data_IF_310858773205
#
_entry.id   IF_310858773205
#
_cell.length_a   1.000
_cell.length_b   1.000
_cell.length_c   1.000
_cell.angle_alpha   90.00
_cell.angle_beta   90.00
_cell.angle_gamma   90.00
#
_symmetry.space_group_name_H-M   'P 1'
#
loop_
_entity.id
_entity.type
_entity.pdbx_description
1 polymer ?
#
# COMPACT_ATOMS: atom_id res chain seq x y z
N UNK A 1 -15.81 65.36 57.60
CA UNK A 1 -14.73 64.11 57.47
C UNK A 1 -14.94 63.12 56.61
N UNK A 2 -15.94 62.46 57.12
CA UNK A 2 -16.03 60.92 55.84
C UNK A 2 -16.21 61.28 54.57
N UNK A 3 -16.89 61.89 54.14
CA UNK A 3 -16.89 62.31 52.39
C UNK A 3 -15.35 62.38 52.05
N UNK A 4 -14.69 63.40 52.59
CA UNK A 4 -13.40 63.27 51.98
C UNK A 4 -12.68 61.90 51.86
N UNK A 5 -12.93 61.08 53.10
CA UNK A 5 -12.14 59.67 52.97
C UNK A 5 -13.00 58.68 51.58
N UNK A 6 -14.05 58.94 51.30
CA UNK A 6 -14.62 58.27 50.37
C UNK A 6 -14.23 58.78 49.13
N UNK A 7 -13.73 59.89 48.69
CA UNK A 7 -13.58 60.60 47.57
C UNK A 7 -11.62 60.28 47.09
N UNK A 8 -11.54 59.99 48.38
CA UNK A 8 -9.99 59.71 48.21
C UNK A 8 -10.12 58.02 47.94
N UNK A 9 -10.55 57.53 47.99
CA UNK A 9 -10.50 55.84 48.30
C UNK A 9 -10.62 55.50 47.03
N UNK A 10 -11.99 56.59 46.35
CA UNK A 10 -12.21 56.38 44.70
C UNK A 10 -11.24 56.97 43.84
N UNK A 11 -10.61 57.94 44.35
CA UNK A 11 -9.45 58.87 43.72
C UNK A 11 -7.97 57.44 43.48
N UNK A 12 -7.77 56.71 44.02
CA UNK A 12 -6.99 55.42 44.66
C UNK A 12 -7.47 54.38 43.59
N UNK A 13 -8.88 54.11 43.68
CA UNK A 13 -9.18 53.05 43.24
C UNK A 13 -9.29 53.45 41.40
N UNK A 14 -9.50 54.18 40.75
CA UNK A 14 -9.70 54.76 39.62
C UNK A 14 -8.04 54.84 38.86
N UNK A 15 -6.79 55.02 40.03
CA UNK A 15 -5.65 55.34 39.58
C UNK A 15 -5.09 53.72 39.41
N UNK A 16 -5.70 52.96 40.71
CA UNK A 16 -4.77 51.36 40.22
C UNK A 16 -5.35 51.04 39.45
N UNK A 17 -6.69 50.83 38.68
CA UNK A 17 -7.22 50.24 37.55
C UNK A 17 -6.73 50.86 36.47
N UNK A 18 -6.48 52.28 36.13
CA UNK A 18 -5.70 52.80 35.42
C UNK A 18 -4.08 52.39 35.04
N UNK A 19 -3.69 52.47 36.08
CA UNK A 19 -2.35 51.43 36.22
C UNK A 19 -2.36 49.65 35.46
N UNK A 20 -3.16 49.39 36.11
CA UNK A 20 -3.26 47.99 36.12
C UNK A 20 -3.94 47.30 34.28
N UNK A 21 -5.11 48.62 33.74
CA UNK A 21 -5.21 48.41 32.64
C UNK A 21 -3.78 49.15 31.75
N UNK A 22 -3.26 49.85 31.57
CA UNK A 22 -2.10 50.26 31.58
C UNK A 22 -1.03 49.00 30.96
N UNK A 23 -0.38 48.16 32.34
CA UNK A 23 -0.17 46.93 32.52
C UNK A 23 -0.20 45.77 31.33
N UNK A 24 -1.70 45.59 31.42
CA UNK A 24 -2.21 44.54 30.88
C UNK A 24 -2.46 44.88 29.01
N UNK A 25 -2.60 46.22 29.20
CA UNK A 25 -2.55 46.82 27.35
C UNK A 25 -1.52 46.22 26.65
N UNK A 26 -0.61 46.68 27.40
CA UNK A 26 0.88 46.67 26.48
C UNK A 26 0.95 45.35 26.32
N UNK A 27 0.59 44.33 27.45
CA UNK A 27 1.29 42.49 26.96
C UNK A 27 -0.33 42.58 25.48
N UNK A 28 -1.46 42.85 25.82
CA UNK A 28 -2.07 42.31 24.59
C UNK A 28 -1.59 43.38 23.66
N UNK A 29 -1.11 44.42 23.06
CA UNK A 29 -0.56 45.06 21.97
C UNK A 29 0.68 44.35 21.22
N UNK A 30 1.17 43.90 22.52
CA UNK A 30 2.64 42.73 21.27
C UNK A 30 2.31 41.77 21.23
N UNK A 31 1.32 40.98 21.69
CA UNK A 31 0.23 39.88 21.24
C UNK A 31 -0.34 39.95 19.69
N UNK A 32 -0.75 41.34 19.46
CA UNK A 32 -1.82 42.02 18.32
C UNK A 32 -1.12 42.53 17.53
N UNK A 33 0.00 42.50 17.51
CA UNK A 33 0.98 42.72 16.48
C UNK A 33 1.89 41.72 16.11
N UNK A 34 2.65 40.81 17.06
CA UNK A 34 3.43 39.58 16.34
C UNK A 34 1.71 38.68 15.34
N UNK A 35 0.39 38.42 16.07
CA UNK A 35 -0.49 37.91 14.88
C UNK A 35 -0.68 38.65 13.88
N UNK A 36 -0.60 39.99 13.71
CA UNK A 36 -0.81 41.01 12.57
C UNK A 36 0.60 40.98 11.41
N UNK A 37 1.93 40.33 12.08
CA UNK A 37 3.02 40.43 11.20
C UNK A 37 2.70 38.97 10.52
N UNK A 38 2.14 38.06 10.97
CA UNK A 38 2.22 36.11 10.55
C UNK A 38 0.82 36.19 10.03
N UNK A 39 -0.11 36.62 9.68
CA UNK A 39 -1.17 37.29 9.17
C UNK A 39 -0.95 37.79 7.46
N UNK A 40 0.00 39.13 7.78
CA UNK A 40 1.04 39.27 6.75
C UNK A 40 1.56 38.62 5.67
N UNK A 41 2.57 37.94 6.05
CA UNK A 41 3.54 37.04 5.50
C UNK A 41 2.82 35.99 5.17
N UNK A 42 1.55 35.56 5.79
CA UNK A 42 0.81 33.84 4.87
C UNK A 42 0.02 34.80 3.69
N UNK A 43 -0.82 36.37 4.04
CA UNK A 43 -1.09 36.78 2.72
C UNK A 43 -0.16 37.16 1.49
N UNK A 44 0.80 37.51 1.84
CA UNK A 44 2.02 37.07 1.04
C UNK A 44 2.05 36.12 0.07
N UNK A 45 2.43 34.91 0.92
CA UNK A 45 3.01 33.69 0.38
C UNK A 45 1.47 33.59 -0.38
N UNK A 46 0.52 33.31 0.07
CA UNK A 46 -1.22 33.53 -0.74
C UNK A 46 -1.10 33.94 -2.07
N UNK A 47 -0.50 35.15 -2.36
CA UNK A 47 -0.38 35.69 -3.10
C UNK A 47 0.40 35.75 -4.13
N UNK A 48 1.98 35.01 -4.03
CA UNK A 48 2.47 34.54 -4.74
C UNK A 48 1.86 32.82 -5.40
N UNK A 49 1.00 32.16 -4.28
CA UNK A 49 0.32 31.13 -5.27
C UNK A 49 -0.46 31.54 -6.31
N UNK A 50 -1.46 32.85 -5.89
CA UNK A 50 -2.42 33.00 -6.84
C UNK A 50 -1.53 33.79 -7.71
N UNK A 51 -0.47 34.27 -8.14
CA UNK A 51 0.68 34.58 -9.23
C UNK A 51 1.71 33.74 -10.06
N UNK A 52 0.68 32.53 -9.46
CA UNK A 52 1.73 31.28 -10.33
C UNK A 52 3.01 31.22 -9.66
N UNK A 53 3.99 32.55 -8.80
CA UNK A 53 4.84 32.18 -8.45
C UNK A 53 5.38 31.41 -7.14
N UNK A 54 5.33 30.00 -7.55
CA UNK A 54 5.29 29.12 -6.26
C UNK A 54 6.68 29.00 -5.27
N UNK A 55 7.91 29.47 -5.84
CA UNK A 55 9.13 28.99 -5.09
C UNK A 55 8.97 30.51 -4.11
N UNK A 56 8.51 31.83 -4.04
CA UNK A 56 8.15 33.13 -3.25
C UNK A 56 7.45 32.45 -2.10
N UNK A 57 6.21 31.91 -2.83
CA UNK A 57 4.99 31.64 -2.00
C UNK A 57 5.82 30.85 -0.60
N UNK A 58 6.97 29.42 -1.51
CA UNK A 58 7.28 28.64 -0.50
C UNK A 58 8.42 29.33 0.76
N UNK A 59 9.13 29.90 0.42
CA UNK A 59 10.31 30.83 1.28
C UNK A 59 9.63 31.53 1.93
N UNK A 60 8.51 32.05 1.52
CA UNK A 60 7.58 33.60 2.57
C UNK A 60 6.80 32.34 3.34
N UNK A 61 6.36 31.17 3.35
CA UNK A 61 5.96 30.63 4.18
C UNK A 61 7.03 29.56 5.17
N UNK A 62 8.02 29.46 4.66
CA UNK A 62 9.01 28.91 5.65
C UNK A 62 9.49 29.87 6.65
N UNK A 63 10.26 31.11 6.23
CA UNK A 63 9.80 32.49 6.78
C UNK A 63 8.93 32.50 7.65
N UNK A 64 7.29 32.42 7.91
CA UNK A 64 6.54 32.74 8.62
C UNK A 64 6.30 31.53 9.46
N UNK A 65 7.08 30.05 9.24
CA UNK A 65 7.20 29.28 9.78
C UNK A 65 8.44 29.63 11.33
N UNK A 66 9.04 30.18 11.38
CA UNK A 66 9.54 30.39 12.33
C UNK A 66 9.17 30.98 13.50
N UNK A 67 7.63 31.25 13.61
CA UNK A 67 6.82 32.25 14.47
C UNK A 67 5.81 31.80 15.61
N UNK A 68 5.41 30.46 14.79
CA UNK A 68 4.32 29.89 15.98
C UNK A 68 4.11 28.56 15.65
N UNK A 69 3.62 27.88 17.18
CA UNK A 69 3.10 26.64 17.62
C UNK A 69 2.06 25.76 16.88
N UNK A 70 0.79 27.17 16.55
CA UNK A 70 -0.51 26.58 16.17
C UNK A 70 -0.65 26.55 14.88
N UNK A 71 0.52 26.36 14.08
CA UNK A 71 0.41 26.18 12.55
C UNK A 71 0.77 24.60 11.98
N UNK A 72 1.27 23.58 12.83
CA UNK A 72 1.63 22.77 12.47
C UNK A 72 1.02 21.48 11.29
N UNK A 73 -0.53 21.80 11.51
CA UNK A 73 -1.51 21.38 10.60
C UNK A 73 -1.19 22.10 9.16
N UNK A 74 -0.98 23.71 9.19
CA UNK A 74 -0.50 24.11 7.85
C UNK A 74 1.12 23.64 6.84
N UNK A 75 1.44 23.39 8.00
CA UNK A 75 2.87 23.18 7.45
C UNK A 75 3.14 21.62 7.21
N UNK A 76 2.44 21.09 7.50
CA UNK A 76 2.41 19.28 7.08
C UNK A 76 1.59 19.52 5.90
N UNK A 77 0.65 20.28 5.49
CA UNK A 77 -0.03 20.71 4.15
C UNK A 77 0.81 21.31 3.33
N UNK A 78 1.46 22.42 3.91
CA UNK A 78 2.65 22.94 2.88
C UNK A 78 3.82 21.62 2.02
N UNK A 79 4.67 21.19 3.24
CA UNK A 79 5.32 20.33 2.91
C UNK A 79 4.97 18.96 1.76
N UNK A 80 3.39 18.33 2.08
CA UNK A 80 2.61 18.38 1.59
C UNK A 80 2.57 18.50 -0.34
N UNK A 81 1.93 19.43 0.11
CA UNK A 81 1.96 19.96 -1.43
C UNK A 81 3.25 20.51 -2.20
N UNK A 82 4.34 20.69 -1.88
CA UNK A 82 5.87 20.59 -1.79
C UNK A 82 6.09 19.24 -2.66
N UNK A 83 5.83 18.40 -2.20
CA UNK A 83 6.27 17.01 -2.34
C UNK A 83 5.62 16.85 -3.69
N UNK A 84 3.92 16.88 -3.63
CA UNK A 84 3.14 16.68 -4.83
C UNK A 84 3.72 17.54 -6.50
N UNK A 85 4.22 18.46 -6.05
CA UNK A 85 4.91 19.51 -6.74
C UNK A 85 6.19 19.17 -7.49
N UNK A 86 6.78 18.38 -6.86
CA UNK A 86 8.24 17.20 -6.95
C UNK A 86 9.07 18.15 -6.34
N UNK A 87 8.83 19.15 -5.23
CA UNK A 87 10.02 19.85 -5.00
C UNK A 87 10.25 18.79 -3.44
N UNK A 88 10.69 17.83 -3.74
CA UNK A 88 10.86 17.17 -2.69
C UNK A 88 11.52 17.54 -1.64
N UNK A 89 12.35 17.86 -2.15
CA UNK A 89 13.72 18.71 -0.94
C UNK A 89 13.25 19.66 -0.16
N UNK A 90 12.52 20.54 -0.72
CA UNK A 90 11.90 21.71 -0.10
C UNK A 90 10.87 20.94 0.85
N UNK A 91 10.26 19.95 0.61
CA UNK A 91 8.94 19.37 1.81
C UNK A 91 9.84 18.41 2.89
N UNK A 92 11.13 18.06 2.57
CA UNK A 92 11.76 17.30 3.52
C UNK A 92 12.63 18.32 4.27
N UNK A 93 12.97 19.39 4.26
CA UNK A 93 13.34 20.41 4.68
C UNK A 93 12.06 21.26 6.25
N UNK A 94 11.06 21.42 4.99
CA UNK A 94 10.33 21.77 5.97
C UNK A 94 9.47 20.48 6.88
N UNK A 95 9.40 19.37 6.85
CA UNK A 95 9.10 18.55 7.76
C UNK A 95 10.12 18.21 8.87
N UNK A 96 11.30 18.40 8.42
CA UNK A 96 12.32 17.83 9.23
C UNK A 96 12.78 19.28 10.30
N UNK A 97 12.23 20.48 9.77
CA UNK A 97 12.33 22.03 11.00
C UNK A 97 11.28 21.42 11.58
N UNK A 98 10.23 21.15 11.20
CA UNK A 98 8.89 21.25 12.09
C UNK A 98 8.97 19.77 13.25
N UNK A 99 9.95 19.01 12.57
CA UNK A 99 9.97 17.62 13.41
C UNK A 99 11.07 18.18 14.82
N UNK A 100 12.20 18.88 14.47
CA UNK A 100 12.95 19.75 15.28
C UNK A 100 12.87 20.30 16.31
N UNK A 101 11.73 20.84 16.46
CA UNK A 101 11.51 21.29 17.50
C UNK A 101 10.88 20.84 18.85
N UNK A 102 11.46 21.36 19.73
CA UNK A 102 11.03 21.18 21.38
C UNK A 102 9.88 20.81 21.69
N UNK A 103 9.35 20.09 22.42
CA UNK A 103 8.06 20.29 22.83
C UNK A 103 6.53 19.97 22.39
N UNK A 104 6.92 19.05 20.69
CA UNK A 104 6.06 18.71 20.32
C UNK A 104 4.78 17.50 20.67
N UNK A 105 3.63 17.68 20.79
CA UNK A 105 2.83 17.12 21.07
C UNK A 105 2.97 15.76 20.31
N UNK A 106 2.61 14.06 21.11
CA UNK A 106 3.07 12.90 20.21
C UNK A 106 2.50 12.85 19.02
N UNK A 107 1.11 13.14 18.89
CA UNK A 107 0.26 12.97 17.78
C UNK A 107 1.27 13.85 16.44
N UNK A 108 1.32 14.78 16.68
CA UNK A 108 1.82 15.81 15.87
C UNK A 108 3.10 14.91 15.15
N UNK A 109 4.37 15.18 16.18
CA UNK A 109 5.82 13.92 15.74
C UNK A 109 5.18 12.81 15.21
N UNK A 110 4.74 12.31 15.67
CA UNK A 110 3.97 11.26 14.48
C UNK A 110 3.99 11.33 13.10
N UNK A 111 2.69 12.53 13.09
CA UNK A 111 2.30 12.46 11.55
C UNK A 111 3.07 13.23 10.72
N UNK A 112 4.49 14.36 11.86
CA UNK A 112 5.48 14.72 10.80
C UNK A 112 6.28 13.91 10.48
N UNK A 113 6.51 12.58 11.49
CA UNK A 113 7.30 11.65 11.41
C UNK A 113 6.99 10.99 9.63
N UNK A 114 5.32 10.33 9.95
CA UNK A 114 5.36 9.73 8.95
C UNK A 114 5.09 10.30 7.33
N UNK A 115 4.56 12.19 7.42
CA UNK A 115 5.10 13.02 6.35
C UNK A 115 6.31 13.07 5.94
N UNK A 116 7.49 13.03 6.74
CA UNK A 116 9.04 13.16 6.49
C UNK A 116 9.24 11.50 6.09
N UNK A 117 8.70 10.70 6.22
CA UNK A 117 9.11 9.55 5.71
C UNK A 117 8.63 9.09 4.65
N UNK A 118 7.63 9.56 4.15
CA UNK A 118 6.79 9.57 2.57
C UNK A 118 7.76 10.46 1.73
N UNK A 119 8.06 11.78 1.98
CA UNK A 119 8.95 12.78 1.42
C UNK A 119 10.08 12.06 1.00
N UNK A 120 11.29 11.10 2.61
CA UNK A 120 11.96 10.55 1.52
C UNK A 120 11.76 9.07 0.64
N UNK A 121 10.83 8.57 0.57
CA UNK A 121 10.11 7.77 -0.32
C UNK A 121 10.06 8.15 -1.17
N UNK A 122 9.21 9.19 -1.92
CA UNK A 122 9.58 10.68 -3.03
C UNK A 122 10.89 10.55 -3.43
N UNK A 123 12.19 10.98 -2.63
CA UNK A 123 13.48 10.99 -2.79
C UNK A 123 14.18 9.37 -3.57
N UNK A 124 13.20 8.37 -2.91
CA UNK A 124 14.28 6.84 -3.03
C UNK A 124 15.26 7.10 -2.39
N UNK A 125 15.18 7.70 -0.79
CA UNK A 125 15.58 7.69 0.69
C UNK A 125 15.03 6.44 1.35
N UNK A 126 14.81 5.08 0.94
CA UNK A 126 14.35 4.28 1.34
C UNK A 126 14.31 4.03 2.77
N UNK A 127 16.15 3.58 3.30
CA UNK A 127 16.75 3.21 4.51
C UNK A 127 16.07 4.36 5.88
N UNK A 128 15.88 5.89 5.51
CA UNK A 128 15.57 6.99 6.03
C UNK A 128 14.03 6.74 6.18
N UNK A 129 13.40 6.65 5.06
CA UNK A 129 12.16 6.54 5.86
C UNK A 129 11.89 5.09 6.27
N UNK A 130 12.20 4.21 6.30
CA UNK A 130 12.43 2.52 6.49
C UNK A 130 12.46 3.08 8.42
N UNK A 131 13.33 3.73 8.93
CA UNK A 131 14.05 4.15 9.82
C UNK A 131 12.76 5.32 10.63
N UNK A 132 12.21 6.03 10.52
CA UNK A 132 11.49 6.75 10.69
C UNK A 132 9.65 6.11 10.91
N UNK A 133 9.32 5.07 9.53
CA UNK A 133 8.68 4.04 9.95
C UNK A 133 8.35 3.07 11.10
N UNK A 134 9.69 2.35 11.10
CA UNK A 134 9.79 1.82 12.12
C UNK A 134 9.43 2.56 13.39
N UNK A 135 10.02 3.99 13.81
CA UNK A 135 10.04 4.72 15.12
C UNK A 135 8.61 4.90 15.79
N UNK A 136 7.75 4.99 14.85
CA UNK A 136 5.74 4.73 14.54
C UNK A 136 5.70 3.79 15.13
N UNK A 137 6.29 2.29 14.83
CA UNK A 137 5.53 0.99 15.29
C UNK A 137 5.68 0.78 16.65
N UNK A 138 6.69 1.07 17.27
CA UNK A 138 6.89 1.65 18.82
C UNK A 138 6.75 1.81 19.39
N UNK A 139 5.91 2.42 19.11
CA UNK A 139 5.02 3.18 19.80
C UNK A 139 3.41 3.10 19.24
N UNK A 140 2.53 3.03 20.33
CA UNK A 140 0.96 2.92 20.04
C UNK A 140 0.53 4.11 19.40
N UNK A 141 0.42 4.32 18.62
CA UNK A 141 0.47 5.47 17.54
C UNK A 141 -0.51 5.01 16.86
N UNK A 142 -1.64 6.33 16.45
CA UNK A 142 -2.39 6.21 15.14
C UNK A 142 -2.03 5.72 13.88
N UNK A 143 -1.11 6.90 13.70
CA UNK A 143 -0.29 6.27 12.42
C UNK A 143 0.24 5.26 12.08
N UNK A 144 0.43 4.34 13.12
CA UNK A 144 0.76 2.76 12.88
C UNK A 144 0.40 2.29 11.25
N UNK A 145 -1.08 2.19 11.40
CA UNK A 145 -1.66 1.64 10.05
C UNK A 145 -1.15 2.26 8.41
N UNK A 146 -0.95 3.74 8.53
CA UNK A 146 -0.30 4.53 7.62
C UNK A 146 0.89 3.85 7.23
N UNK A 147 1.97 3.66 8.59
CA UNK A 147 3.25 3.57 8.66
C UNK A 147 3.19 2.69 7.81
N UNK A 148 3.14 1.06 8.16
CA UNK A 148 2.41 -0.37 7.85
C UNK A 148 2.81 -0.15 6.27
N UNK A 149 1.19 0.44 6.10
CA UNK A 149 1.19 0.48 4.55
C UNK A 149 2.29 1.23 3.67
N UNK A 150 3.27 1.70 4.09
CA UNK A 150 4.51 2.58 3.49
C UNK A 150 5.83 1.91 3.22
N UNK A 151 5.76 0.85 4.64
CA UNK A 151 6.64 -0.22 4.64
C UNK A 151 6.94 -0.78 4.07
N UNK A 152 5.13 -1.66 3.60
CA UNK A 152 4.83 -2.55 2.60
C UNK A 152 5.49 -2.19 1.42
N UNK A 153 5.38 -1.23 1.17
CA UNK A 153 5.64 -0.47 -0.13
C UNK A 153 7.25 -0.34 -0.73
N UNK A 154 7.80 -0.02 0.91
CA UNK A 154 10.07 0.03 0.45
C UNK A 154 10.08 -1.68 0.38
N UNK A 155 9.67 -2.24 1.48
CA UNK A 155 10.16 -3.77 0.99
C UNK A 155 9.44 -4.71 -0.32
N UNK A 156 8.40 -4.22 -0.77
CA UNK A 156 8.19 -4.51 -2.15
C UNK A 156 9.17 -4.24 -2.69
N UNK A 157 9.50 -2.58 -3.22
CA UNK A 157 10.62 -2.29 -3.99
C UNK A 157 12.33 -2.58 -4.08
N UNK A 158 12.38 -2.98 -2.17
CA UNK A 158 13.68 -3.85 -2.38
C UNK A 158 13.31 -5.35 -2.29
N UNK A 159 12.49 -6.03 -2.98
CA UNK A 159 12.47 -7.69 -2.67
C UNK A 159 12.47 -7.80 -1.28
N UNK A 160 12.38 -7.83 -0.11
CA UNK A 160 12.22 -8.09 1.00
C UNK A 160 11.20 -8.41 1.78
N UNK A 161 10.64 -9.50 0.56
CA UNK A 161 9.34 -10.06 0.70
C UNK A 161 9.05 -10.49 2.02
N UNK A 162 9.56 -11.55 2.91
CA UNK A 162 9.36 -11.93 4.28
C UNK A 162 9.01 -10.42 5.11
N UNK A 163 9.50 -9.21 5.35
CA UNK A 163 9.23 -8.21 5.98
C UNK A 163 7.52 -7.42 5.25
N UNK A 164 7.53 -7.81 4.53
CA UNK A 164 6.33 -7.30 3.29
C UNK A 164 5.44 -8.23 3.65
N UNK A 165 5.67 -9.50 4.00
CA UNK A 165 4.86 -10.46 4.53
C UNK A 165 4.25 -10.06 5.96
N UNK A 166 5.13 -9.54 6.87
CA UNK A 166 4.98 -9.79 8.25
C UNK A 166 4.45 -8.49 8.22
N UNK A 167 4.73 -7.30 7.66
CA UNK A 167 3.65 -5.93 7.99
C UNK A 167 2.69 -6.03 7.20
N UNK A 168 2.36 -6.84 6.19
CA UNK A 168 0.82 -6.82 5.50
C UNK A 168 0.12 -7.91 6.55
N UNK A 169 0.66 -8.92 7.54
CA UNK A 169 0.20 -9.94 8.33
C UNK A 169 -0.19 -8.98 9.27
N UNK A 170 0.40 -8.45 9.99
CA UNK A 170 0.28 -6.87 11.23
C UNK A 170 -1.02 -6.39 10.74
N UNK A 171 -1.28 -5.60 9.18
CA UNK A 171 -2.30 -4.67 9.14
C UNK A 171 -3.51 -5.52 8.88
N UNK A 172 -3.38 -6.60 8.27
CA UNK A 172 -4.72 -7.70 7.93
C UNK A 172 -5.61 -8.19 9.12
N UNK A 173 -4.33 -8.21 10.48
CA UNK A 173 -5.32 -8.64 11.70
C UNK A 173 -6.27 -7.65 12.47
N UNK A 174 -5.76 -5.86 11.97
CA UNK A 174 -6.87 -5.26 12.00
C UNK A 174 -8.54 -5.22 11.50
N UNK A 175 -8.92 -4.97 11.95
CA UNK A 175 -10.72 -5.44 11.62
C UNK A 175 -10.86 -4.16 10.51
N UNK A 176 -10.34 -3.22 10.64
CA UNK A 176 -10.77 -2.69 9.25
C UNK A 176 -10.10 -2.72 7.75
N UNK A 177 -8.76 -3.59 8.14
CA UNK A 177 -8.20 -4.49 6.79
C UNK A 177 -8.49 -5.72 6.30
N UNK A 178 -8.66 -6.57 7.73
CA UNK A 178 -9.00 -7.66 7.64
C UNK A 178 -9.58 -8.26 6.07
N UNK A 179 -10.46 -7.58 5.74
CA UNK A 179 -11.82 -7.54 4.25
C UNK A 179 -11.11 -7.18 3.01
N UNK A 180 -9.74 -6.46 3.47
CA UNK A 180 -9.03 -5.96 2.05
C UNK A 180 -8.24 -6.69 1.15
N UNK A 181 -9.15 -7.01 -0.55
CA UNK A 181 -8.66 -8.14 -1.02
C UNK A 181 -7.44 -7.60 -1.79
N UNK A 182 -7.33 -5.99 -2.00
CA UNK A 182 -5.82 -6.09 -2.51
C UNK A 182 -5.09 -6.05 -1.94
N UNK A 183 -4.75 -6.15 -0.83
CA UNK A 183 -4.07 -6.16 0.47
C UNK A 183 -3.67 -8.09 0.71
N UNK A 184 -4.48 -8.40 0.68
CA UNK A 184 -4.58 -10.07 0.64
C UNK A 184 -4.01 -10.58 -0.30
N UNK A 185 -4.35 -10.28 -1.67
CA UNK A 185 -4.03 -10.45 -2.89
C UNK A 185 -2.29 -9.90 -3.31
N UNK A 186 -2.39 -9.06 -2.97
CA UNK A 186 -0.70 -8.34 -2.36
C UNK A 186 0.08 -9.24 -1.56
N UNK A 187 -0.55 -9.25 -0.36
CA UNK A 187 0.50 -10.75 0.49
C UNK A 187 0.50 -11.68 0.06
N UNK A 188 -0.23 -12.10 -0.44
CA UNK A 188 -0.35 -14.04 -1.43
C UNK A 188 0.64 -13.54 -2.71
N UNK A 189 1.09 -12.24 -3.20
CA UNK A 189 1.63 -12.18 -4.31
C UNK A 189 3.32 -12.35 -3.88
N UNK A 190 3.37 -11.78 -2.51
CA UNK A 190 4.97 -11.70 -1.82
C UNK A 190 5.12 -12.96 -1.18
N UNK A 191 4.71 -13.98 -0.64
CA UNK A 191 4.50 -15.10 -0.61
C UNK A 191 5.12 -16.14 -1.69
N UNK A 192 4.59 -15.63 -3.04
CA UNK A 192 5.11 -16.49 -4.47
C UNK A 192 6.67 -15.87 -4.50
N UNK A 193 7.21 -14.61 -4.55
CA UNK A 193 7.86 -14.39 -5.02
C UNK A 193 8.99 -15.13 -3.77
N UNK A 194 8.95 -14.99 -2.97
CA UNK A 194 9.65 -15.19 -1.59
C UNK A 194 9.48 -16.89 -2.01
N UNK A 195 8.29 -17.64 -2.38
CA UNK A 195 8.56 -19.18 -2.54
C UNK A 195 9.67 -19.26 -3.75
N UNK A 196 9.42 -18.54 -4.61
CA UNK A 196 10.51 -18.56 -5.58
C UNK A 196 11.93 -18.14 -5.54
N UNK A 197 12.38 -17.47 -4.73
CA UNK A 197 13.97 -17.51 -4.14
C UNK A 197 14.19 -18.71 -3.48
N UNK A 198 13.31 -19.11 -2.37
CA UNK A 198 13.68 -20.70 -1.88
C UNK A 198 13.78 -21.50 -2.43
N UNK A 199 13.32 -21.74 -4.35
CA UNK A 199 12.91 -23.01 -5.17
C UNK A 199 14.49 -22.18 -6.11
N UNK A 200 14.89 -21.47 -5.71
CA UNK A 200 16.17 -20.82 -6.64
C UNK A 200 17.41 -21.61 -5.64
N UNK A 201 17.19 -21.26 -4.43
CA UNK A 201 17.98 -21.85 -3.54
C UNK A 201 17.57 -23.54 -3.24
N UNK A 202 17.06 -24.31 -3.76
CA UNK A 202 16.67 -25.53 -3.79
C UNK A 202 16.18 -25.69 -2.71
N UNK A 203 15.47 -25.29 -1.45
CA UNK A 203 14.52 -24.81 -0.15
C UNK A 203 13.33 -25.41 -0.50
N UNK A 204 13.16 -26.30 -1.25
CA UNK A 204 12.13 -26.60 -1.58
C UNK A 204 10.37 -26.55 -0.30
N UNK A 205 10.68 -27.09 0.97
CA UNK A 205 9.96 -27.31 1.71
C UNK A 205 9.49 -26.00 2.43
N UNK A 206 10.71 -24.78 2.05
CA UNK A 206 10.16 -23.30 2.69
C UNK A 206 9.77 -23.03 1.34
N UNK A 207 9.85 -22.87 0.36
CA UNK A 207 9.56 -22.58 -0.68
C UNK A 207 7.51 -23.14 -0.57
N UNK A 208 7.36 -24.31 -0.22
CA UNK A 208 5.69 -24.80 -0.37
C UNK A 208 4.90 -24.31 0.98
N UNK A 209 6.03 -24.13 2.21
CA UNK A 209 5.22 -23.30 3.17
C UNK A 209 4.93 -22.25 3.38
N UNK A 210 5.54 -21.00 1.94
CA UNK A 210 5.42 -20.03 1.58
C UNK A 210 4.06 -19.71 1.07
N UNK A 211 4.34 -21.09 -0.51
CA UNK A 211 2.82 -20.97 -1.07
C UNK A 211 1.47 -21.65 -0.11
N UNK A 212 1.79 -22.29 0.62
CA UNK A 212 0.57 -22.58 1.19
C UNK A 212 -0.04 -21.58 2.35
N UNK A 213 1.48 -20.27 2.88
CA UNK A 213 0.77 -18.91 3.06
C UNK A 213 -0.24 -18.30 2.50
N UNK A 214 0.37 -18.04 1.27
CA UNK A 214 0.32 -17.19 0.14
C UNK A 214 -1.43 -17.99 0.10
N UNK A 215 -1.75 -19.00 -0.18
CA UNK A 215 -3.40 -19.85 -0.01
C UNK A 215 -3.91 -19.44 1.18
N UNK A 216 -3.91 -18.80 2.12
CA UNK A 216 -4.19 -18.76 3.27
C UNK A 216 -5.12 -16.98 3.33
N UNK A 217 -3.67 -16.43 2.65
CA UNK A 217 -4.32 -15.23 2.18
C UNK A 217 -5.44 -14.81 1.35
N UNK A 218 -5.24 -15.71 0.36
CA UNK A 218 -5.83 -15.43 -0.89
C UNK A 218 -5.99 -17.25 -1.87
N UNK A 219 -7.16 -17.48 -1.24
CA UNK A 219 -7.42 -18.80 -1.35
C UNK A 219 -7.52 -19.13 -3.08
N UNK A 220 -8.01 -18.33 -3.92
CA UNK A 220 -8.22 -18.21 -5.29
C UNK A 220 -6.94 -17.80 -6.31
N UNK A 221 -6.01 -17.38 -5.39
CA UNK A 221 -4.77 -16.78 -6.40
C UNK A 221 -4.02 -17.78 -7.19
N UNK A 222 -4.39 -17.57 -8.32
CA UNK A 222 -3.79 -18.54 -9.61
C UNK A 222 -1.90 -18.88 -9.33
N UNK A 223 -1.86 -17.72 -9.27
CA UNK A 223 0.11 -18.13 -9.43
C UNK A 223 0.12 -18.97 -8.06
N UNK A 224 -0.36 -18.84 -6.82
CA UNK A 224 -0.25 -19.76 -5.77
C UNK A 224 -0.27 -20.96 -5.95
N UNK A 225 -1.62 -21.34 -6.22
CA UNK A 225 -2.31 -22.87 -7.14
C UNK A 225 -0.71 -23.45 -7.77
N UNK A 226 -1.07 -22.63 -9.20
CA UNK A 226 0.23 -22.88 -10.40
C UNK A 226 1.54 -23.71 -9.69
N UNK A 227 2.17 -22.68 -8.25
CA UNK A 227 3.19 -23.08 -7.83
C UNK A 227 3.34 -24.21 -7.50
N UNK A 228 1.90 -24.42 -6.66
CA UNK A 228 2.35 -25.61 -5.91
C UNK A 228 1.93 -26.83 -6.44
N UNK A 229 1.20 -26.87 -7.68
CA UNK A 229 1.00 -27.83 -8.75
C UNK A 229 2.55 -27.89 -8.66
N UNK A 230 3.50 -27.08 -9.28
CA UNK A 230 4.94 -27.41 -9.70
C UNK A 230 5.32 -27.96 -9.11
N UNK A 231 5.75 -27.52 -7.17
CA UNK A 231 5.88 -28.08 -6.29
C UNK A 231 5.76 -29.76 -6.26
N UNK A 232 4.02 -30.04 -6.00
CA UNK A 232 4.02 -31.09 -6.20
C UNK A 232 4.08 -31.65 -7.13
N UNK A 233 4.16 -32.02 -8.58
CA UNK A 233 4.65 -32.14 -9.47
C UNK A 233 6.19 -33.04 -9.33
N UNK A 234 7.18 -32.09 -8.93
CA UNK A 234 8.30 -31.87 -8.58
C UNK A 234 9.01 -33.30 -7.54
N UNK A 235 7.83 -33.67 -6.81
CA UNK A 235 7.16 -34.13 -5.64
C UNK A 235 7.02 -35.80 -6.16
N UNK A 236 6.21 -35.86 -6.82
CA UNK A 236 5.57 -36.87 -7.72
C UNK A 236 4.20 -37.62 -7.20
N UNK A 237 3.92 -36.20 -6.54
CA UNK A 237 2.10 -36.27 -5.95
C UNK A 237 1.60 -35.95 -6.87
N UNK A 238 1.18 -36.35 -8.08
CA UNK A 238 0.79 -35.79 -8.98
C UNK A 238 -0.76 -35.54 -9.00
N UNK A 239 -1.45 -36.95 -8.27
CA UNK A 239 -2.93 -36.62 -7.92
C UNK A 239 -3.55 -35.13 -6.87
N UNK A 240 -2.33 -34.47 -5.81
CA UNK A 240 -2.16 -33.36 -5.43
C UNK A 240 -2.19 -32.23 -6.33
N UNK A 241 -1.14 -32.15 -7.41
CA UNK A 241 -1.24 -31.41 -8.25
C UNK A 241 -2.33 -30.90 -9.22
N UNK A 242 -2.67 -32.31 -9.45
CA UNK A 242 -4.28 -32.24 -10.12
C UNK A 242 -5.47 -31.78 -9.55
N UNK A 243 -5.75 -31.80 -8.49
CA UNK A 243 -6.58 -30.71 -8.05
C UNK A 243 -6.35 -29.73 -7.71
N UNK A 244 -5.06 -28.51 -7.57
CA UNK A 244 -4.60 -27.82 -7.19
C UNK A 244 -5.41 -27.08 -9.11
N UNK A 245 -4.48 -27.57 -10.19
CA UNK A 245 -4.84 -27.32 -11.05
C UNK A 245 -6.12 -26.78 -11.86
N UNK A 246 -7.32 -28.27 -11.40
CA UNK A 246 -8.75 -28.39 -11.43
C UNK A 246 -9.35 -27.05 -10.60
N UNK A 247 -9.14 -26.95 -9.55
CA UNK A 247 -9.38 -25.56 -8.77
C UNK A 247 -9.45 -24.48 -9.72
N UNK A 248 -7.83 -23.98 -10.44
CA UNK A 248 -7.97 -23.03 -11.06
C UNK A 248 -8.54 -23.10 -12.61
N UNK A 249 -8.86 -24.19 -12.62
CA UNK A 249 -9.46 -23.96 -14.01
C UNK A 249 -10.84 -23.75 -14.01
N UNK A 250 -11.53 -24.35 -12.65
CA UNK A 250 -12.94 -24.06 -12.25
C UNK A 250 -13.65 -22.85 -12.10
N UNK A 251 -11.99 -22.04 -11.89
CA UNK A 251 -12.49 -20.79 -10.33
C UNK A 251 -11.83 -19.82 -11.80
N UNK A 252 -11.25 -19.82 -12.38
CA UNK A 252 -10.51 -18.97 -12.93
C UNK A 252 -10.56 -19.14 -14.53
N UNK A 253 -11.55 -19.33 -15.53
CA UNK A 253 -11.28 -19.97 -16.85
C UNK A 253 -10.55 -19.26 -17.25
N UNK A 254 -10.10 -18.00 -17.45
CA UNK A 254 -9.25 -17.23 -18.23
C UNK A 254 -7.70 -17.70 -18.40
N UNK A 255 -7.99 -18.50 -17.23
CA UNK A 255 -6.42 -19.15 -17.25
C UNK A 255 -6.13 -20.16 -17.42
N UNK A 256 -7.23 -20.97 -18.00
CA UNK A 256 -7.34 -22.45 -18.33
C UNK A 256 -5.95 -22.86 -19.14
N UNK A 257 -5.52 -22.15 -20.21
CA UNK A 257 -4.63 -22.05 -21.07
C UNK A 257 -3.12 -22.56 -20.47
N UNK A 258 -3.01 -22.10 -18.84
CA UNK A 258 -1.95 -22.32 -18.34
C UNK A 258 -1.58 -23.56 -17.41
N UNK A 259 -3.31 -24.13 -17.29
CA UNK A 259 -3.05 -25.46 -16.75
C UNK A 259 -3.19 -27.12 -17.44
N UNK A 260 -3.66 -26.45 -18.51
CA UNK A 260 -3.78 -27.73 -19.96
C UNK A 260 -2.40 -28.41 -19.38
N UNK A 261 -1.45 -28.25 -19.91
CA UNK A 261 0.11 -28.61 -19.86
C UNK A 261 -0.05 -29.36 -18.82
N UNK A 262 0.32 -28.70 -17.72
CA UNK A 262 0.28 -29.36 -16.03
C UNK A 262 -0.45 -30.38 -16.01
N UNK A 263 -1.40 -30.42 -16.28
CA UNK A 263 -2.78 -31.19 -16.09
C UNK A 263 -2.50 -32.49 -17.04
N UNK A 264 -1.59 -32.28 -18.45
CA UNK A 264 -1.86 -33.14 -19.36
C UNK A 264 -0.20 -34.30 -18.42
N UNK A 265 0.90 -33.54 -18.24
CA UNK A 265 1.73 -33.80 -17.69
C UNK A 265 1.48 -34.87 -16.47
N UNK A 266 0.56 -34.42 -15.58
CA UNK A 266 0.18 -35.24 -14.67
C UNK A 266 -0.26 -36.77 -14.81
N UNK A 267 -1.01 -36.67 -15.59
CA UNK A 267 -2.32 -37.60 -16.06
C UNK A 267 -1.38 -38.37 -16.74
N UNK A 268 -0.45 -38.16 -17.20
CA UNK A 268 0.66 -39.19 -18.43
C UNK A 268 1.78 -40.41 -17.15
N UNK A 269 2.24 -39.12 -16.03
CA UNK A 269 2.75 -40.21 -14.83
C UNK A 269 1.70 -40.71 -14.04
N UNK A 270 0.65 -40.34 -14.36
CA UNK A 270 -0.30 -41.52 -13.92
C UNK A 270 -1.01 -42.32 -14.46
N UNK A 271 -0.34 -42.26 -15.91
CA UNK A 271 -1.13 -43.44 -17.13
C UNK A 271 -2.50 -43.81 -17.23
N UNK A 272 -3.39 -42.29 -17.03
CA UNK A 272 -4.56 -42.25 -16.95
C UNK A 272 -5.06 -40.89 -17.89
N UNK A 273 -4.66 -41.15 -18.93
CA UNK A 273 -5.29 -39.92 -20.15
C UNK A 273 -5.95 -40.04 -20.50
N UNK A 274 -6.75 -41.11 -20.26
CA UNK A 274 -8.48 -41.38 -20.55
C UNK A 274 -9.53 -40.41 -19.73
N UNK A 275 -8.82 -40.09 -18.32
CA UNK A 275 -9.34 -39.33 -17.37
C UNK A 275 -9.32 -37.81 -17.46
N UNK A 276 -8.31 -37.40 -17.93
CA UNK A 276 -7.83 -36.18 -18.58
C UNK A 276 -8.49 -35.94 -19.85
N UNK A 277 -9.00 -36.99 -20.95
CA UNK A 277 -9.98 -36.32 -22.03
C UNK A 277 -11.27 -36.38 -21.24
N UNK A 278 -12.05 -37.34 -20.36
CA UNK A 278 -13.24 -37.15 -20.01
C UNK A 278 -13.40 -35.55 -19.24
N UNK A 279 -12.10 -35.18 -18.25
CA UNK A 279 -12.51 -33.94 -17.52
C UNK A 279 -12.27 -32.45 -18.73
N UNK A 280 -11.27 -32.63 -19.95
CA UNK A 280 -11.99 -31.66 -20.90
C UNK A 280 -12.95 -32.00 -21.69
N UNK A 281 -13.38 -32.92 -22.02
CA UNK A 281 -14.67 -33.09 -22.92
C UNK A 281 -15.94 -32.59 -22.17
N UNK A 282 -16.08 -32.97 -20.71
CA UNK A 282 -17.12 -32.31 -19.99
C UNK A 282 -17.27 -30.99 -20.04
N UNK A 283 -16.30 -30.57 -20.35
CA UNK A 283 -16.52 -28.39 -20.32
C UNK A 283 -16.92 -28.11 -21.41
N UNK A 284 -16.52 -29.04 -22.80
CA UNK A 284 -16.72 -28.38 -24.30
C UNK A 284 -17.71 -28.03 -24.67
N UNK A 285 -19.46 -28.10 -23.92
CA UNK A 285 -20.40 -27.90 -24.27
C UNK A 285 -20.46 -25.63 -23.71
N UNK A 286 -19.66 -25.34 -22.74
CA UNK A 286 -19.81 -24.17 -21.75
C UNK A 286 -18.60 -23.69 -22.33
N UNK A 287 -17.56 -24.29 -22.83
CA UNK A 287 -16.29 -23.82 -22.79
C UNK A 287 -16.04 -22.80 -24.19
N UNK A 288 -15.76 -22.08 -24.44
CA UNK A 288 -15.25 -20.57 -25.27
C UNK A 288 -13.52 -20.97 -25.95
N UNK A 289 -12.85 -21.53 -25.13
CA UNK A 289 -11.28 -21.20 -24.87
C UNK A 289 -10.79 -22.29 -26.16
N UNK A 290 -9.68 -21.73 -27.32
CA UNK A 290 -9.52 -22.77 -28.33
C UNK A 290 -8.69 -23.71 -28.12
N UNK A 291 -7.80 -23.03 -26.37
CA UNK A 291 -6.95 -24.21 -26.01
C UNK A 291 -7.70 -25.32 -25.35
N UNK A 292 -8.68 -25.38 -25.09
CA UNK A 292 -8.88 -26.88 -24.53
C UNK A 292 -9.36 -27.26 -26.22
N UNK A 293 -9.84 -26.53 -27.09
CA UNK A 293 -10.39 -27.32 -27.97
C UNK A 293 -9.15 -28.09 -28.43
N UNK A 294 -7.81 -27.72 -28.85
CA UNK A 294 -7.14 -27.75 -29.18
C UNK A 294 -6.07 -28.85 -29.05
N UNK A 295 -6.16 -29.05 -27.03
CA UNK A 295 -5.59 -30.24 -26.34
C UNK A 295 -6.57 -31.05 -26.83
N UNK A 296 -7.41 -31.33 -26.66
CA UNK A 296 -8.30 -32.26 -26.90
C UNK A 296 -8.38 -32.72 -28.41
N UNK A 297 -8.17 -31.86 -29.77
CA UNK A 297 -7.90 -32.47 -31.02
C UNK A 297 -6.39 -33.34 -31.37
N UNK A 298 -5.27 -33.04 -30.40
CA UNK A 298 -4.41 -33.50 -29.80
C UNK A 298 -4.28 -34.94 -29.55
N UNK A 299 -4.88 -35.01 -28.21
CA UNK A 299 -5.16 -35.72 -27.69
C UNK A 299 -6.40 -37.52 -28.70
N UNK A 300 -7.18 -37.12 -29.38
CA UNK A 300 -7.52 -37.40 -30.97
C UNK A 300 -7.06 -37.69 -31.56
N UNK A 301 -5.62 -37.13 -31.90
CA UNK A 301 -4.50 -37.15 -33.41
C UNK A 301 -3.67 -38.62 -32.45
N UNK A 302 -3.16 -38.11 -31.42
CA UNK A 302 -2.61 -39.04 -30.80
C UNK A 302 -2.99 -40.71 -30.57
N UNK A 303 -4.11 -40.66 -30.29
CA UNK A 303 -4.90 -41.95 -30.15
C UNK A 303 -5.60 -42.74 -31.72
N UNK A 304 -6.07 -41.65 -32.27
CA UNK A 304 -6.75 -42.00 -33.83
C UNK A 304 -6.04 -41.51 -34.84
N UNK A 305 -5.01 -41.22 -35.22
CA UNK A 305 -4.48 -40.44 -36.22
C UNK A 305 -4.87 -38.99 -36.82
N UNK A 306 -4.14 -38.35 -37.53
CA UNK A 306 -4.42 -36.93 -38.11
C UNK A 306 -6.26 -36.67 -38.86
N UNK A 307 -6.80 -37.84 -39.35
CA UNK A 307 -7.77 -37.43 -40.02
C UNK A 307 -8.76 -37.78 -39.09
N UNK A 308 -8.97 -37.92 -37.82
CA UNK A 308 -9.77 -38.13 -37.05
C UNK A 308 -10.32 -37.22 -36.12
N UNK A 309 -8.62 -36.51 -36.03
CA UNK A 309 -8.24 -34.72 -35.26
C UNK A 309 -9.15 -33.70 -36.36
N UNK A 310 -9.07 -34.61 -37.20
CA UNK A 310 -9.88 -33.30 -38.40
C UNK A 310 -11.09 -32.88 -38.57
N UNK A 311 -11.55 -34.22 -38.63
CA UNK A 311 -12.89 -34.82 -38.52
C UNK A 311 -13.41 -34.02 -37.20
N UNK A 312 -13.01 -34.18 -35.49
CA UNK A 312 -13.64 -33.61 -34.61
C UNK A 312 -13.37 -31.91 -34.56
N UNK A 313 -11.83 -31.41 -35.25
CA UNK A 313 -12.17 -30.35 -35.66
C UNK A 313 -13.34 -29.53 -36.34
N UNK A 314 -13.57 -30.06 -37.32
CA UNK A 314 -14.89 -29.65 -38.27
C UNK A 314 -15.85 -29.94 -37.54
N UNK A 315 -16.07 -31.08 -36.89
CA UNK A 315 -17.51 -31.00 -36.20
C UNK A 315 -17.43 -30.13 -35.03
N UNK A 316 -16.56 -29.50 -34.32
CA UNK A 316 -16.60 -28.20 -33.54
C UNK A 316 -16.63 -27.17 -34.08
N UNK A 317 -16.09 -26.25 -35.11
CA UNK A 317 -16.58 -25.54 -36.30
C UNK A 317 -17.58 -25.27 -36.55
N UNK A 318 -18.54 -26.73 -37.12
CA UNK A 318 -19.81 -26.35 -37.08
C UNK A 318 -20.85 -25.92 -36.38
N UNK A 319 -20.21 -26.41 -35.24
CA UNK A 319 -21.54 -25.94 -33.95
C UNK A 319 -21.25 -24.66 -33.51
N UNK A 320 -19.83 -24.59 -33.30
CA UNK A 320 -19.15 -22.81 -33.01
C UNK A 320 -18.95 -22.17 -34.06
N UNK A 321 -19.10 -21.55 -35.15
CA UNK A 321 -18.76 -21.31 -35.93
C UNK A 321 -17.65 -19.50 -35.95
N UNK A 322 -18.02 -19.19 -34.56
CA UNK A 322 -17.45 -17.93 -34.06
C UNK A 322 -16.23 -18.00 -33.17
N UNK A 323 -15.67 -18.38 -33.44
CA UNK A 323 -14.30 -18.98 -33.10
C UNK A 323 -13.22 -18.92 -34.60
#
# INVERSE_FOLDING_TARGET
>A
MESLVIYFVLLLAIAFGWVLGRLTAGNKKVQILETKDIFQDYFVGLNYLLNDEPDEAIDTFIKALEINSETFETHLALGALLRRRGKVDKAIKVHQTLLARPGLERNISDSTRLQLAIDYIYAGLLDRAEGLLNDILTEDSPAKWDALRHLITIYQTEKEWEKAIECSTILLRNSSYKKETELRSAAAHYCCESAEQFLKEKQKNKAREQIKRALTFDENNVRASLFFAKIEQLDGNFKSAIKHLTKVRTNNPEFVCQVLEPLAECYEQLQNMSEYERLLSTSLPDETDVSVVLALSELVKNRAGNEAAIEFLNNYLTKKPSL
#
